data_IF_733552908384
#
_entry.id   IF_733552908384
#
_cell.length_a   1.000
_cell.length_b   1.000
_cell.length_c   1.000
_cell.angle_alpha   90.00
_cell.angle_beta   90.00
_cell.angle_gamma   90.00
#
_symmetry.space_group_name_H-M   'P 1'
#
loop_
_entity.id
_entity.type
_entity.pdbx_description
1 polymer ?
#
# COMPACT_ATOMS: atom_id res chain seq x y z
N UNK A 1 -41.56 -41.90 -3.08
CA UNK A 1 -41.38 -41.31 -2.16
C UNK A 1 -40.67 -39.83 -2.81
N UNK A 2 -41.96 -38.65 -3.30
CA UNK A 2 -41.55 -37.62 -3.85
C UNK A 2 -41.02 -36.64 -2.38
N UNK A 3 -40.39 -36.30 -2.82
CA UNK A 3 -39.12 -35.02 -1.71
C UNK A 3 -40.00 -33.67 -1.38
N UNK A 4 -39.68 -33.26 -0.18
CA UNK A 4 -40.72 -32.02 -0.10
C UNK A 4 -39.82 -30.91 -0.79
N UNK A 5 -40.01 -30.43 -1.29
CA UNK A 5 -39.49 -29.38 -2.05
C UNK A 5 -40.05 -27.98 -1.90
N UNK A 6 -39.65 -27.02 -0.70
CA UNK A 6 -39.32 -25.72 -0.13
C UNK A 6 -38.83 -24.85 -1.61
N UNK A 7 -39.59 -24.80 -2.37
CA UNK A 7 -39.73 -24.24 -3.89
C UNK A 7 -38.99 -22.63 -4.14
N UNK A 8 -39.31 -22.06 -2.33
CA UNK A 8 -39.09 -20.43 -2.91
C UNK A 8 -37.85 -19.88 -1.89
N UNK A 9 -37.30 -19.18 -2.67
CA UNK A 9 -36.06 -18.07 -2.12
C UNK A 9 -36.50 -17.43 -0.55
N UNK A 10 -35.99 -17.82 0.43
CA UNK A 10 -37.02 -16.87 1.81
C UNK A 10 -35.78 -15.75 2.49
N UNK A 11 -36.23 -15.19 3.14
CA UNK A 11 -35.45 -14.44 3.87
C UNK A 11 -34.02 -14.58 4.17
N UNK A 12 -34.09 -15.94 4.78
CA UNK A 12 -32.97 -16.03 5.65
C UNK A 12 -31.63 -16.70 4.44
N UNK A 13 -32.27 -16.98 3.20
CA UNK A 13 -31.23 -16.75 2.02
C UNK A 13 -30.49 -15.58 1.56
N UNK A 14 -31.40 -14.45 2.08
CA UNK A 14 -31.01 -13.30 1.85
C UNK A 14 -29.89 -12.70 3.32
N UNK A 15 -30.10 -12.81 4.48
CA UNK A 15 -29.45 -12.97 4.90
C UNK A 15 -27.71 -13.57 4.91
N UNK A 16 -27.79 -14.92 4.41
CA UNK A 16 -26.62 -15.73 4.21
C UNK A 16 -26.17 -15.13 3.17
N UNK A 17 -26.42 -14.60 1.87
CA UNK A 17 -25.86 -13.98 1.10
C UNK A 17 -25.44 -12.59 1.33
N UNK A 18 -25.77 -12.26 2.31
CA UNK A 18 -25.08 -11.03 3.19
C UNK A 18 -23.80 -10.95 3.74
N UNK A 19 -23.82 -12.13 4.38
CA UNK A 19 -22.92 -12.37 5.62
C UNK A 19 -21.81 -13.34 4.44
N UNK A 20 -22.37 -13.99 3.30
CA UNK A 20 -20.91 -13.98 1.89
C UNK A 20 -20.69 -13.10 1.55
N UNK A 21 -21.15 -11.46 1.96
CA UNK A 21 -20.55 -10.08 0.80
C UNK A 21 -19.56 -9.79 2.29
N UNK A 22 -20.03 -9.76 3.61
CA UNK A 22 -19.23 -9.72 4.01
C UNK A 22 -17.67 -10.15 4.37
N UNK A 23 -17.87 -11.83 4.05
CA UNK A 23 -16.86 -12.64 4.29
C UNK A 23 -15.95 -12.22 3.04
N UNK A 24 -16.68 -11.78 1.69
CA UNK A 24 -15.36 -11.73 0.61
C UNK A 24 -14.74 -10.85 0.81
N UNK A 25 -15.76 -9.22 1.61
CA UNK A 25 -15.09 -8.02 1.75
C UNK A 25 -13.87 -8.05 2.75
N UNK A 26 -13.95 -8.83 3.89
CA UNK A 26 -13.04 -9.21 5.16
C UNK A 26 -11.45 -10.39 4.46
N UNK A 27 -12.26 -11.58 3.68
CA UNK A 27 -10.87 -12.52 2.92
C UNK A 27 -10.14 -11.35 1.90
N UNK A 28 -11.04 -10.50 1.27
CA UNK A 28 -10.24 -9.85 0.14
C UNK A 28 -9.26 -8.55 0.69
N UNK A 29 -9.93 -7.88 1.66
CA UNK A 29 -8.87 -6.66 2.46
C UNK A 29 -7.25 -7.44 2.98
N UNK A 30 -8.15 -8.82 4.00
CA UNK A 30 -6.98 -9.71 4.72
C UNK A 30 -5.85 -9.91 3.00
N UNK A 31 -6.26 -10.74 2.17
CA UNK A 31 -5.65 -11.16 1.09
C UNK A 31 -4.74 -9.99 0.35
N UNK A 32 -5.33 -8.39 0.03
CA UNK A 32 -4.80 -7.79 0.18
C UNK A 32 -3.52 -7.22 0.65
N UNK A 33 -2.88 -7.89 1.85
CA UNK A 33 -1.99 -7.52 2.79
C UNK A 33 -0.93 -8.74 2.28
N UNK A 34 -1.33 -9.98 1.90
CA UNK A 34 -0.71 -10.65 1.63
C UNK A 34 -0.19 -10.96 0.24
N UNK A 35 -1.22 -10.48 -0.60
CA UNK A 35 -0.95 -10.35 -2.48
C UNK A 35 0.04 -9.18 -2.59
N UNK A 36 0.52 -8.63 -1.67
CA UNK A 36 1.19 -6.70 -1.23
C UNK A 36 0.63 -6.08 -2.47
N UNK A 37 -0.81 -6.13 -2.36
CA UNK A 37 -1.94 -4.77 -3.11
C UNK A 37 -2.28 -5.66 -4.80
N UNK A 38 -2.01 -6.91 -4.74
CA UNK A 38 -2.32 -7.41 -5.93
C UNK A 38 -3.97 -7.65 -6.20
N UNK A 39 -4.87 -6.64 -6.49
CA UNK A 39 -6.19 -6.52 -6.54
C UNK A 39 -6.63 -7.65 -7.25
N UNK A 40 -6.28 -8.25 -8.56
CA UNK A 40 -7.05 -9.16 -9.53
C UNK A 40 -7.04 -10.14 -8.92
N UNK A 41 -5.44 -10.65 -7.78
CA UNK A 41 -5.29 -12.12 -7.20
C UNK A 41 -6.16 -11.94 -5.78
N UNK A 42 -6.23 -10.97 -4.87
CA UNK A 42 -7.25 -11.04 -4.15
C UNK A 42 -8.85 -10.93 -4.17
N UNK A 43 -9.34 -10.72 -5.58
CA UNK A 43 -10.43 -10.58 -6.10
C UNK A 43 -10.94 -12.11 -6.35
N UNK A 44 -9.78 -12.24 -6.91
CA UNK A 44 -10.07 -13.85 -7.75
C UNK A 44 -10.33 -15.02 -6.52
N UNK A 45 -9.68 -14.66 -5.73
CA UNK A 45 -9.18 -15.97 -4.38
C UNK A 45 -10.55 -15.76 -3.22
N UNK A 46 -10.95 -14.16 -3.04
CA UNK A 46 -12.34 -14.03 -2.26
C UNK A 46 -13.48 -14.55 -3.02
N UNK A 47 -13.08 -13.91 -4.41
CA UNK A 47 -14.66 -14.87 -4.88
C UNK A 47 -15.00 -16.19 -4.81
N UNK A 48 -13.46 -16.78 -5.52
CA UNK A 48 -13.97 -18.68 -5.17
C UNK A 48 -14.44 -18.89 -4.17
N UNK A 49 -13.72 -18.21 -2.99
CA UNK A 49 -14.07 -18.67 -1.18
C UNK A 49 -15.72 -18.70 -1.36
N UNK A 50 -16.14 -17.10 -1.69
CA UNK A 50 -18.12 -17.29 -1.89
C UNK A 50 -18.58 -18.48 -2.75
N UNK A 51 -18.26 -18.27 -4.10
CA UNK A 51 -18.74 -19.54 -4.76
C UNK A 51 -18.81 -20.76 -4.07
N UNK A 52 -17.58 -21.31 -3.48
CA UNK A 52 -17.79 -22.72 -2.83
C UNK A 52 -18.48 -22.42 -1.68
N UNK A 53 -18.67 -21.23 -0.74
CA UNK A 53 -19.24 -21.51 0.27
C UNK A 53 -20.78 -21.80 -0.05
N UNK A 54 -21.31 -21.19 -1.24
CA UNK A 54 -22.63 -20.91 -1.67
C UNK A 54 -23.36 -22.34 -2.19
N UNK A 55 -22.31 -22.89 -3.18
CA UNK A 55 -22.51 -24.41 -3.60
C UNK A 55 -22.55 -25.00 -2.39
N UNK A 56 -21.92 -25.03 -1.54
CA UNK A 56 -21.72 -26.23 -0.18
C UNK A 56 -23.40 -25.87 0.50
N UNK A 57 -23.45 -24.62 0.93
CA UNK A 57 -25.07 -24.19 1.35
C UNK A 57 -25.84 -25.07 0.11
N UNK A 58 -25.46 -24.60 -1.05
CA UNK A 58 -26.99 -24.91 -1.62
C UNK A 58 -26.82 -26.50 -1.47
N UNK A 59 -25.74 -27.46 -1.79
CA UNK A 59 -26.01 -29.02 -1.41
C UNK A 59 -26.29 -29.48 -0.25
N UNK A 60 -26.09 -28.85 0.72
CA UNK A 60 -26.33 -29.08 2.72
C UNK A 60 -27.92 -28.92 2.64
N UNK A 61 -28.45 -27.64 1.73
CA UNK A 61 -30.17 -27.55 1.57
C UNK A 61 -30.67 -28.72 0.72
N UNK A 62 -30.46 -29.08 -0.50
CA UNK A 62 -30.57 -30.56 -1.11
C UNK A 62 -30.69 -31.56 -0.34
N UNK A 63 -29.31 -31.45 0.66
CA UNK A 63 -29.07 -33.11 0.99
C UNK A 63 -29.74 -33.32 2.03
N UNK A 64 -29.96 -32.01 3.07
CA UNK A 64 -30.88 -32.50 4.36
C UNK A 64 -31.84 -33.13 4.61
N UNK A 65 -32.64 -33.42 4.03
CA UNK A 65 -34.26 -34.24 4.06
C UNK A 65 -33.03 -35.93 4.54
N UNK A 66 -32.32 -36.14 3.68
CA UNK A 66 -31.45 -37.45 3.64
C UNK A 66 -30.35 -37.25 5.09
N UNK A 67 -29.69 -36.74 5.14
CA UNK A 67 -29.00 -36.09 6.43
C UNK A 67 -30.08 -36.40 7.61
N UNK A 68 -31.14 -35.92 7.57
CA UNK A 68 -31.36 -35.67 9.49
C UNK A 68 -32.53 -37.16 9.35
N UNK A 69 -32.95 -37.63 8.54
CA UNK A 69 -33.45 -39.40 7.89
C UNK A 69 -32.28 -40.39 8.37
N UNK A 70 -31.28 -39.85 8.14
CA UNK A 70 -29.96 -41.11 8.08
C UNK A 70 -29.27 -41.03 9.26
N UNK A 71 -29.89 -39.68 10.63
CA UNK A 71 -29.25 -39.54 11.90
C UNK A 71 -27.64 -38.72 11.59
N UNK A 72 -27.17 -37.87 10.31
CA UNK A 72 -26.05 -37.57 9.92
C UNK A 72 -25.47 -38.31 9.60
N UNK A 73 -25.47 -40.05 9.35
CA UNK A 73 -24.60 -40.76 8.95
C UNK A 73 -24.46 -41.10 7.31
N UNK A 74 -25.11 -40.27 6.70
CA UNK A 74 -24.92 -39.69 5.21
C UNK A 74 -23.53 -39.45 4.75
N UNK A 75 -22.98 -39.56 3.47
CA UNK A 75 -21.89 -39.34 2.81
C UNK A 75 -22.17 -37.80 2.78
N UNK A 76 -23.44 -37.25 2.65
CA UNK A 76 -23.40 -35.68 2.46
C UNK A 76 -22.87 -34.65 3.34
N UNK A 77 -22.54 -35.39 4.91
CA UNK A 77 -22.18 -35.33 5.92
C UNK A 77 -20.97 -34.32 6.11
N UNK A 78 -19.95 -34.82 4.78
CA UNK A 78 -19.05 -34.60 4.18
C UNK A 78 -18.89 -33.01 4.03
N UNK A 79 -19.81 -32.39 3.74
CA UNK A 79 -20.22 -30.85 3.32
C UNK A 79 -20.67 -30.20 4.24
N UNK A 80 -20.60 -30.66 5.41
CA UNK A 80 -20.41 -29.93 7.19
C UNK A 80 -18.90 -29.66 7.16
N UNK A 81 -18.03 -30.59 7.01
CA UNK A 81 -16.36 -30.67 7.02
C UNK A 81 -15.73 -29.59 6.14
N UNK A 82 -16.40 -29.83 4.89
CA UNK A 82 -16.02 -29.05 3.86
C UNK A 82 -16.14 -28.08 4.31
N UNK A 83 -17.29 -26.77 5.13
CA UNK A 83 -17.70 -25.77 5.27
C UNK A 83 -16.46 -25.49 6.47
N UNK A 84 -16.32 -26.40 7.41
CA UNK A 84 -15.65 -26.24 9.32
C UNK A 84 -13.83 -25.55 7.99
N UNK A 85 -13.65 -26.83 7.04
CA UNK A 85 -11.85 -26.60 5.79
C UNK A 85 -12.22 -24.71 5.90
N UNK A 86 -13.34 -24.72 4.68
CA UNK A 86 -13.24 -22.88 4.30
C UNK A 86 -13.45 -21.81 5.72
N UNK A 87 -14.01 -22.25 6.94
CA UNK A 87 -13.84 -21.63 8.04
C UNK A 87 -12.52 -21.28 8.16
N UNK A 88 -11.70 -22.28 8.48
CA UNK A 88 -10.25 -22.24 9.00
C UNK A 88 -9.78 -21.27 7.87
N UNK A 89 -9.90 -21.66 6.59
CA UNK A 89 -8.94 -20.78 5.79
C UNK A 89 -9.29 -19.15 5.83
N UNK A 90 -10.73 -18.99 5.77
CA UNK A 90 -11.15 -17.55 5.80
C UNK A 90 -10.60 -16.71 7.49
N UNK A 91 -10.47 -17.97 8.06
CA UNK A 91 -10.21 -17.38 9.57
C UNK A 91 -8.51 -16.37 9.27
N UNK A 92 -7.80 -16.72 8.92
CA UNK A 92 -6.78 -16.16 8.36
C UNK A 92 -6.48 -15.30 8.17
N UNK A 93 -7.00 -14.97 6.51
CA UNK A 93 -6.82 -13.56 6.37
C UNK A 93 -8.05 -12.61 7.08
N UNK A 94 -8.81 -13.05 7.69
CA UNK A 94 -9.97 -11.87 8.61
C UNK A 94 -8.93 -11.54 9.40
N UNK A 95 -8.81 -12.90 10.37
CA UNK A 95 -7.27 -12.61 11.48
C UNK A 95 -6.17 -11.35 11.24
N UNK A 96 -5.83 -11.31 10.34
CA UNK A 96 -4.70 -10.79 9.64
C UNK A 96 -5.42 -9.22 9.56
N UNK A 97 -6.14 -8.82 8.35
CA UNK A 97 -6.89 -8.05 8.82
C UNK A 97 -7.38 -7.05 9.79
N UNK A 98 -7.73 -7.63 10.85
CA UNK A 98 -8.15 -7.11 12.07
C UNK A 98 -6.61 -6.98 12.49
N UNK A 99 -6.00 -7.49 12.68
CA UNK A 99 -4.71 -7.42 13.18
C UNK A 99 -3.97 -6.51 13.07
N UNK A 100 -4.07 -5.60 11.60
CA UNK A 100 -3.55 -4.78 11.37
C UNK A 100 -4.06 -3.72 11.12
N UNK A 101 -6.03 -3.96 11.55
CA UNK A 101 -6.50 -2.63 11.72
C UNK A 101 -6.44 -2.09 13.25
N UNK A 102 -5.78 -2.75 14.01
CA UNK A 102 -5.87 -2.88 15.64
C UNK A 102 -4.90 -2.69 15.98
N UNK A 103 -3.55 -3.47 15.66
CA UNK A 103 -1.96 -3.05 16.24
C UNK A 103 -1.12 -2.43 15.46
N UNK A 104 -1.05 -2.53 14.37
CA UNK A 104 -0.17 -2.29 13.22
C UNK A 104 -0.51 -0.31 12.80
N UNK A 105 -1.92 -0.27 12.73
CA UNK A 105 -2.05 0.53 11.90
C UNK A 105 -1.14 1.78 12.56
N UNK A 106 -1.55 2.10 13.78
CA UNK A 106 -0.51 3.20 14.07
C UNK A 106 0.86 3.24 14.08
N UNK A 107 1.66 2.27 13.78
CA UNK A 107 2.84 1.86 13.72
C UNK A 107 3.19 2.08 12.51
N UNK A 108 2.35 1.85 11.49
CA UNK A 108 2.87 1.95 9.91
C UNK A 108 2.35 3.48 9.77
N UNK A 109 1.47 4.02 10.70
CA UNK A 109 1.37 5.74 10.40
C UNK A 109 2.52 6.24 10.99
N UNK A 110 3.21 5.87 11.87
CA UNK A 110 4.12 6.41 12.76
C UNK A 110 5.33 6.22 11.48
N UNK A 111 6.24 5.25 11.29
CA UNK A 111 7.32 4.84 10.66
C UNK A 111 7.18 5.62 8.90
N UNK A 112 5.78 5.79 8.92
CA UNK A 112 5.30 6.66 7.25
C UNK A 112 5.41 8.02 7.35
N UNK A 113 5.27 8.71 8.72
CA UNK A 113 5.61 9.87 9.12
C UNK A 113 6.61 10.09 9.23
N UNK A 114 8.02 9.79 10.16
CA UNK A 114 8.77 9.60 10.07
C UNK A 114 9.86 9.81 8.85
N UNK A 115 9.71 9.02 7.63
CA UNK A 115 10.17 8.69 6.77
C UNK A 115 9.96 10.23 5.88
N UNK A 116 8.41 10.35 5.28
CA UNK A 116 8.19 11.18 4.91
C UNK A 116 8.44 12.81 5.41
N UNK A 117 8.38 13.07 6.44
CA UNK A 117 9.05 14.26 7.29
C UNK A 117 10.60 14.14 7.16
N UNK A 118 11.35 13.20 6.85
CA UNK A 118 12.36 13.57 5.89
C UNK A 118 13.01 14.84 4.36
N UNK A 119 11.95 13.81 3.58
CA UNK A 119 11.58 14.03 2.49
C UNK A 119 11.16 15.25 2.46
N UNK A 120 9.73 15.89 3.18
CA UNK A 120 9.45 17.06 3.29
C UNK A 120 10.35 18.27 3.63
N UNK A 121 11.60 18.28 4.03
CA UNK A 121 12.75 19.32 3.95
C UNK A 121 13.51 19.09 3.11
N UNK A 122 13.24 18.28 2.00
CA UNK A 122 14.09 18.62 0.65
C UNK A 122 14.20 19.43 0.04
N UNK A 123 13.06 20.57 -0.14
CA UNK A 123 12.76 21.37 -0.49
C UNK A 123 13.46 22.56 -0.20
N UNK A 124 13.50 23.06 1.42
CA UNK A 124 14.56 23.99 1.91
C UNK A 124 15.24 23.82 1.99
N UNK A 125 16.40 22.14 2.07
CA UNK A 125 17.88 21.86 1.87
C UNK A 125 18.26 22.65 0.46
N UNK A 126 17.80 22.27 -0.66
CA UNK A 126 17.83 22.82 -2.12
C UNK A 126 17.87 23.92 -1.77
N UNK A 127 16.95 24.94 -1.56
CA UNK A 127 16.66 26.10 -1.44
C UNK A 127 17.87 26.98 -0.80
N UNK A 128 18.04 26.84 0.27
CA UNK A 128 19.26 27.24 1.05
C UNK A 128 20.43 26.97 0.45
N UNK A 129 20.57 25.82 0.12
CA UNK A 129 21.62 25.36 -0.43
C UNK A 129 22.18 26.17 -1.94
N UNK A 130 21.39 26.07 -3.09
CA UNK A 130 21.41 26.63 -4.24
C UNK A 130 21.04 28.54 -4.23
N UNK A 131 20.53 28.58 -2.71
CA UNK A 131 20.89 30.05 -2.78
C UNK A 131 22.51 30.61 -2.13
N UNK A 132 22.68 29.27 -1.37
CA UNK A 132 24.26 30.13 -1.00
C UNK A 132 25.31 29.78 -1.85
N UNK A 133 25.33 29.08 -2.99
CA UNK A 133 25.88 28.49 -3.89
C UNK A 133 25.94 29.54 -5.19
N UNK A 134 24.31 30.13 -5.26
CA UNK A 134 24.65 31.64 -6.39
C UNK A 134 25.44 32.42 -6.07
N UNK A 135 25.12 33.13 -4.61
CA UNK A 135 26.04 33.99 -4.15
C UNK A 135 27.49 34.02 -4.05
N UNK A 136 27.74 32.58 -3.78
CA UNK A 136 29.66 32.28 -3.81
C UNK A 136 30.53 32.01 -5.24
N UNK A 137 28.97 31.45 -6.29
CA UNK A 137 29.65 31.60 -7.79
C UNK A 137 29.24 32.76 -8.20
N UNK A 138 28.76 33.91 -7.93
CA UNK A 138 28.37 35.18 -8.56
C UNK A 138 29.78 35.90 -7.67
N UNK A 139 30.48 36.00 -6.53
CA UNK A 139 31.42 36.41 -6.21
C UNK A 139 32.54 35.83 -6.45
N UNK A 140 32.94 34.44 -6.49
CA UNK A 140 34.03 34.08 -7.12
C UNK A 140 34.13 34.49 -8.64
N UNK A 141 33.37 34.61 -9.71
CA UNK A 141 33.56 34.69 -11.08
C UNK A 141 33.64 36.11 -11.16
N UNK A 142 33.21 37.07 -10.23
CA UNK A 142 33.66 38.40 -10.74
C UNK A 142 34.52 38.36 -9.93
N UNK A 143 34.93 38.03 -8.93
CA UNK A 143 36.36 38.21 -8.25
C UNK A 143 37.78 37.56 -9.35
N UNK A 144 36.99 36.76 -9.99
CA UNK A 144 37.90 36.11 -11.32
C UNK A 144 38.23 36.90 -12.42
N UNK A 145 37.13 36.91 -12.85
CA UNK A 145 36.96 38.24 -14.07
C UNK A 145 37.59 39.49 -13.57
N UNK A 146 37.43 39.94 -12.62
CA UNK A 146 38.49 41.33 -12.70
C UNK A 146 39.47 41.34 -12.34
N UNK A 147 40.16 40.30 -11.68
CA UNK A 147 41.20 39.63 -11.51
C UNK A 147 42.09 39.53 -13.15
N UNK A 148 41.48 38.78 -14.13
CA UNK A 148 42.05 38.26 -15.07
C UNK A 148 41.92 39.23 -16.18
N UNK A 149 41.31 40.27 -16.07
CA UNK A 149 41.12 41.59 -16.79
C UNK A 149 42.21 42.80 -16.40
N UNK A 150 43.10 42.46 -15.38
CA UNK A 150 43.89 43.39 -14.89
C UNK A 150 45.15 42.54 -15.19
N UNK A 151 45.22 41.23 -15.07
CA UNK A 151 46.72 40.20 -14.73
C UNK A 151 46.85 39.99 -16.16
N UNK A 152 45.58 39.14 -17.22
CA UNK A 152 45.66 38.36 -17.87
C UNK A 152 46.30 37.47 -18.17
N UNK A 153 46.49 36.76 -16.81
CA UNK A 153 47.00 35.42 -16.63
C UNK A 153 46.56 34.51 -17.72
N UNK A 154 47.13 33.31 -18.01
CA UNK A 154 46.94 32.33 -18.69
C UNK A 154 46.41 31.09 -17.62
N UNK A 155 46.64 31.27 -16.27
CA UNK A 155 45.92 30.45 -15.29
C UNK A 155 44.48 30.87 -14.67
N UNK A 156 44.36 32.40 -14.85
CA UNK A 156 43.00 32.61 -14.64
C UNK A 156 42.20 32.47 -15.87
N UNK A 157 42.60 32.75 -16.97
CA UNK A 157 41.65 32.04 -18.22
C UNK A 157 41.19 30.90 -18.29
N UNK A 158 42.19 29.56 -18.07
CA UNK A 158 42.07 28.51 -18.06
C UNK A 158 40.89 28.20 -16.83
N UNK A 159 40.90 28.75 -16.14
CA UNK A 159 39.96 28.63 -14.92
C UNK A 159 38.67 29.28 -14.98
N UNK A 160 38.37 29.89 -15.84
CA UNK A 160 36.75 30.65 -16.58
C UNK A 160 36.99 29.71 -17.54
N UNK A 161 37.55 29.28 -18.08
CA UNK A 161 37.21 28.17 -19.25
C UNK A 161 36.57 27.27 -18.96
N UNK A 162 36.93 26.90 -17.54
CA UNK A 162 36.54 25.30 -16.80
C UNK A 162 34.99 25.57 -16.29
N UNK A 163 34.76 24.49 -16.05
CA UNK A 163 33.68 24.29 -14.79
C UNK A 163 33.96 24.69 -13.83
N UNK A 164 33.20 25.71 -12.65
CA UNK A 164 32.06 25.78 -13.10
C UNK A 164 31.74 26.89 -14.25
N UNK A 165 32.47 28.11 -15.01
CA UNK A 165 32.24 28.97 -15.19
C UNK A 165 32.28 28.81 -16.43
N UNK A 166 32.73 28.21 -17.51
CA UNK A 166 32.64 28.05 -18.93
C UNK A 166 32.09 29.13 -20.03
N UNK A 167 33.39 29.93 -19.54
CA UNK A 167 33.36 31.14 -19.98
C UNK A 167 34.21 30.92 -21.66
N UNK A 168 33.78 31.44 -22.87
CA UNK A 168 34.16 31.15 -24.34
C UNK A 168 35.32 31.69 -24.39
N UNK A 169 36.56 31.18 -24.95
CA UNK A 169 37.70 31.44 -25.20
C UNK A 169 37.54 32.58 -25.69
N UNK A 170 37.34 33.15 -27.17
CA UNK A 170 36.69 34.18 -27.57
C UNK A 170 36.35 35.10 -26.79
N UNK A 171 35.37 35.00 -26.18
CA UNK A 171 35.21 36.49 -24.85
C UNK A 171 36.48 36.79 -24.22
N UNK A 172 36.94 35.61 -23.76
CA UNK A 172 38.47 35.81 -22.83
C UNK A 172 39.72 36.28 -23.51
N UNK A 173 39.55 36.41 -25.32
CA UNK A 173 40.58 36.84 -26.15
C UNK A 173 41.15 38.74 -25.63
N UNK A 174 39.87 39.36 -25.64
CA UNK A 174 39.88 40.31 -25.72
C UNK A 174 39.92 41.07 -24.63
N UNK A 175 40.40 40.60 -23.18
CA UNK A 175 40.03 41.17 -21.73
C UNK A 175 40.10 42.52 -21.60
N UNK A 176 40.26 43.40 -22.12
CA UNK A 176 40.27 45.08 -22.24
C UNK A 176 38.76 45.66 -22.42
N UNK A 177 38.08 44.51 -23.41
CA UNK A 177 36.49 44.65 -23.86
C UNK A 177 35.53 43.87 -22.77
N UNK A 178 36.07 43.54 -21.73
CA UNK A 178 34.95 42.49 -20.81
C UNK A 178 34.27 43.38 -20.26
N UNK A 179 33.02 43.38 -20.59
CA UNK A 179 32.39 43.78 -19.26
C UNK A 179 32.01 43.11 -18.26
N UNK A 180 32.35 42.87 -17.15
CA UNK A 180 32.76 42.26 -16.70
C UNK A 180 30.86 41.98 -15.22
N UNK A 181 30.76 43.03 -15.25
CA UNK A 181 29.48 43.32 -14.60
C UNK A 181 27.96 42.08 -15.72
N UNK A 182 28.06 42.74 -17.04
CA UNK A 182 27.49 42.01 -17.73
C UNK A 182 27.69 40.53 -18.05
N UNK A 183 28.80 40.09 -18.68
CA UNK A 183 29.08 38.79 -18.74
C UNK A 183 29.01 37.93 -17.19
N UNK A 184 28.73 38.58 -16.03
CA UNK A 184 28.62 37.74 -14.86
C UNK A 184 26.58 37.52 -14.71
N UNK A 185 26.00 38.78 -15.29
CA UNK A 185 24.87 38.62 -14.99
C UNK A 185 24.25 37.60 -15.99
N UNK A 186 24.34 37.43 -17.27
CA UNK A 186 24.61 37.06 -18.02
C UNK A 186 24.55 35.18 -17.86
N UNK A 187 25.79 34.82 -16.80
CA UNK A 187 26.15 33.65 -16.47
C UNK A 187 24.92 33.44 -15.37
N UNK A 188 24.66 34.29 -14.64
CA UNK A 188 23.76 34.10 -13.65
C UNK A 188 22.13 33.72 -14.08
N UNK A 189 21.87 34.25 -15.16
CA UNK A 189 20.43 34.02 -15.84
C UNK A 189 20.65 32.56 -16.09
N UNK A 190 21.84 31.69 -16.77
CA UNK A 190 21.15 30.07 -16.88
C UNK A 190 21.39 29.35 -15.39
N UNK A 191 22.22 30.13 -14.99
CA UNK A 191 22.49 29.26 -13.21
C UNK A 191 21.27 29.24 -12.71
N UNK A 192 20.35 30.32 -12.67
CA UNK A 192 18.81 30.57 -11.88
C UNK A 192 17.86 29.75 -12.68
N UNK A 193 17.65 29.77 -13.37
CA UNK A 193 17.50 29.30 -14.82
C UNK A 193 17.07 27.96 -14.21
N UNK A 194 18.30 27.08 -14.26
CA UNK A 194 18.67 25.48 -13.74
C UNK A 194 18.30 25.15 -12.50
N UNK A 195 18.43 26.00 -11.21
CA UNK A 195 17.79 26.01 -9.71
C UNK A 195 16.76 26.28 -9.73
N UNK A 196 15.99 26.97 -10.85
CA UNK A 196 14.38 26.91 -10.17
C UNK A 196 13.90 25.32 -10.87
N UNK A 197 14.30 24.97 -11.91
CA UNK A 197 13.85 23.82 -13.16
C UNK A 197 14.09 22.88 -11.61
N UNK A 198 15.17 23.03 -11.10
CA UNK A 198 15.20 21.76 -9.80
C UNK A 198 14.77 21.86 -8.85
N UNK A 199 14.23 22.72 -7.82
CA UNK A 199 13.59 23.39 -7.34
C UNK A 199 12.05 22.68 -7.14
N UNK A 200 11.51 23.02 -8.54
CA UNK A 200 10.35 23.13 -9.16
C UNK A 200 9.98 21.15 -8.76
N UNK A 201 11.28 20.31 -9.35
CA UNK A 201 11.03 19.04 -9.45
C UNK A 201 10.97 18.40 -8.33
N UNK A 202 11.97 18.96 -7.32
CA UNK A 202 12.20 18.51 -5.98
C UNK A 202 10.70 18.96 -4.92
N UNK A 203 10.33 19.69 -5.38
CA UNK A 203 9.09 20.52 -4.95
C UNK A 203 7.66 19.33 -5.37
N UNK A 204 7.94 18.98 -6.70
CA UNK A 204 6.38 17.79 -6.78
C UNK A 204 6.91 16.74 -6.11
N UNK A 205 8.62 16.22 -5.49
CA UNK A 205 8.58 15.02 -4.86
C UNK A 205 7.95 14.98 -3.53
N UNK A 206 8.17 16.39 -3.41
CA UNK A 206 7.48 16.28 -2.04
C UNK A 206 6.11 16.56 -1.72
N UNK A 207 5.12 17.27 -2.99
CA UNK A 207 4.09 17.47 -2.80
C UNK A 207 3.50 15.39 -3.15
N UNK A 208 4.30 14.46 -3.49
CA UNK A 208 3.76 13.24 -3.91
C UNK A 208 4.27 12.42 -1.98
N UNK A 209 5.22 12.73 -1.69
CA UNK A 209 5.57 12.54 -0.30
C UNK A 209 4.60 12.86 0.43
N UNK A 210 3.90 14.24 0.43
CA UNK A 210 2.52 14.29 1.64
C UNK A 210 1.13 13.90 0.70
N UNK A 211 0.98 14.00 -0.50
CA UNK A 211 0.12 12.59 -0.83
C UNK A 211 0.36 11.04 -0.39
N UNK A 212 1.19 10.49 -0.29
CA UNK A 212 1.05 9.38 0.29
C UNK A 212 1.22 9.73 2.15
N UNK A 213 1.34 10.64 2.73
CA UNK A 213 1.29 10.51 3.84
C UNK A 213 -0.49 10.99 4.20
N UNK A 214 -0.84 11.61 3.37
CA UNK A 214 -2.28 12.05 3.42
C UNK A 214 -3.11 10.40 3.25
N UNK A 215 -2.57 9.57 2.57
CA UNK A 215 -3.62 8.02 2.09
C UNK A 215 -3.33 6.67 3.48
N UNK A 216 -1.89 7.29 4.41
CA UNK A 216 -1.59 6.42 5.33
C UNK A 216 -2.58 6.90 6.29
N UNK A 217 -2.54 8.60 6.45
CA UNK A 217 -3.12 9.21 7.53
C UNK A 217 -4.77 8.33 7.67
N UNK A 218 -5.74 8.98 6.46
CA UNK A 218 -6.72 8.53 5.78
C UNK A 218 -6.68 6.68 6.37
N UNK A 219 -6.19 6.19 6.51
CA UNK A 219 -6.03 4.73 6.33
C UNK A 219 -6.57 4.30 4.45
N UNK A 220 -6.30 4.57 3.74
CA UNK A 220 -7.02 3.83 2.41
C UNK A 220 -6.41 2.58 2.05
N UNK A 221 -7.14 1.90 2.74
CA UNK A 221 -6.98 -0.16 2.97
C UNK A 221 -6.54 -0.23 1.25
N UNK A 222 -7.11 0.40 0.55
CA UNK A 222 -6.73 -0.52 -1.23
C UNK A 222 -5.52 -0.17 -1.06
N UNK A 223 -4.75 1.27 -0.87
CA UNK A 223 -3.55 1.36 -1.34
C UNK A 223 -2.36 0.77 -0.18
N UNK A 224 -2.50 0.90 1.20
CA UNK A 224 -1.78 0.74 2.36
C UNK A 224 -0.78 -0.48 1.71
N UNK A 225 -1.06 -1.72 1.64
CA UNK A 225 -0.84 -2.59 1.12
C UNK A 225 0.86 -2.47 0.41
N UNK A 226 -0.01 -1.61 -1.37
CA UNK A 226 1.19 -1.81 -1.80
C UNK A 226 2.11 -0.45 -1.78
N UNK A 227 1.61 0.51 -1.46
CA UNK A 227 2.30 1.58 -1.23
C UNK A 227 3.79 1.44 0.64
N UNK A 228 2.92 0.81 1.57
CA UNK A 228 3.62 0.71 2.68
C UNK A 228 5.01 -0.39 1.86
N UNK A 229 4.83 -1.18 1.10
CA UNK A 229 5.94 -2.38 0.41
C UNK A 229 7.23 -1.80 -0.45
N UNK A 230 6.22 -0.59 -1.23
CA UNK A 230 7.13 0.65 -1.86
C UNK A 230 7.84 2.08 -0.87
N UNK A 231 7.56 2.35 0.24
CA UNK A 231 7.74 3.16 0.68
C UNK A 231 9.22 3.75 0.87
N UNK A 232 10.22 2.16 1.11
CA UNK A 232 11.56 2.66 1.45
C UNK A 232 12.35 2.95 0.10
N UNK A 233 11.67 2.26 -0.97
CA UNK A 233 12.09 2.80 -2.10
C UNK A 233 11.92 3.95 -2.93
N UNK A 234 10.43 4.77 -2.27
CA UNK A 234 10.56 5.50 -2.56
C UNK A 234 11.05 6.59 -2.05
N UNK A 235 11.53 6.54 -0.97
CA UNK A 235 12.42 7.32 0.24
C UNK A 235 13.56 7.53 -0.12
N UNK A 236 14.45 6.33 -0.74
CA UNK A 236 15.68 6.20 -1.33
C UNK A 236 15.41 6.72 -3.27
N UNK A 237 14.53 7.05 -3.14
CA UNK A 237 14.92 7.44 -4.88
C UNK A 237 14.43 8.90 -4.74
N UNK A 238 13.83 9.60 -3.77
CA UNK A 238 13.82 10.71 -3.06
C UNK A 238 15.29 11.47 -2.77
N UNK A 239 15.90 10.86 -2.17
CA UNK A 239 17.34 11.31 -2.06
C UNK A 239 18.04 11.14 -2.88
N UNK A 240 18.13 10.26 -3.87
CA UNK A 240 18.65 10.00 -4.86
C UNK A 240 18.18 11.52 -6.18
N UNK A 241 17.01 11.79 -6.12
CA UNK A 241 16.72 12.81 -6.57
C UNK A 241 17.91 13.93 -6.31
N UNK A 242 16.86 14.46 -4.84
CA UNK A 242 17.51 15.63 -3.74
C UNK A 242 19.36 15.60 -4.22
N UNK A 243 19.75 14.71 -4.18
CA UNK A 243 21.73 14.73 -4.18
C UNK A 243 21.78 14.66 -5.70
N UNK A 244 21.18 14.10 -7.05
CA UNK A 244 21.53 14.42 -8.02
C UNK A 244 21.29 16.04 -8.65
N UNK A 245 20.34 16.66 -7.63
CA UNK A 245 19.98 17.88 -8.12
C UNK A 245 21.57 19.19 -7.16
N UNK A 246 21.47 18.37 -6.13
CA UNK A 246 22.95 18.48 -5.78
C UNK A 246 24.05 19.31 -6.12
N UNK A 247 24.25 17.63 -6.97
CA UNK A 247 25.68 17.69 -8.04
C UNK A 247 25.40 18.56 -9.06
N UNK A 248 24.51 19.12 -9.84
CA UNK A 248 24.27 19.82 -10.70
C UNK A 248 24.39 21.60 -9.75
N UNK A 249 24.31 22.03 -9.14
CA UNK A 249 24.99 23.23 -7.84
C UNK A 249 26.42 23.68 -8.51
N UNK A 250 26.58 24.73 -9.14
CA UNK A 250 28.07 25.21 -9.75
C UNK A 250 29.19 25.32 -8.63
N UNK A 251 28.90 25.74 -6.79
CA UNK A 251 29.99 25.28 -6.78
C UNK A 251 29.93 24.16 -5.19
N UNK A 252 29.17 24.00 -4.94
CA UNK A 252 28.67 23.42 -3.47
C UNK A 252 27.80 21.97 -3.88
N UNK A 253 28.66 20.81 -3.74
CA UNK A 253 28.30 19.82 -4.74
C UNK A 253 28.10 18.56 -3.60
N UNK A 254 28.16 18.81 -2.57
CA UNK A 254 28.13 17.74 -1.06
C UNK A 254 26.91 17.09 -1.09
N UNK A 255 26.43 15.95 -0.91
CA UNK A 255 25.64 15.36 -1.20
C UNK A 255 25.41 15.20 0.65
N UNK A 256 23.57 15.22 0.57
CA UNK A 256 22.67 14.96 1.82
C UNK A 256 23.10 13.25 2.21
N UNK A 257 23.64 13.10 3.63
CA UNK A 257 23.86 11.88 3.80
C UNK A 257 21.80 10.76 3.97
N UNK A 258 22.04 9.54 3.47
CA UNK A 258 21.05 8.73 3.41
C UNK A 258 20.83 8.43 4.90
N UNK A 259 20.11 8.85 5.60
CA UNK A 259 19.79 8.44 6.88
C UNK A 259 18.22 7.60 6.55
N UNK A 260 18.22 6.30 6.31
CA UNK A 260 16.81 5.95 6.67
C UNK A 260 16.99 4.41 7.29
N UNK A 261 15.96 4.29 8.22
CA UNK A 261 15.64 2.90 8.80
C UNK A 261 14.89 2.12 7.46
N UNK A 262 15.71 1.10 7.06
CA UNK A 262 14.98 0.35 6.17
C UNK A 262 13.91 -1.17 7.16
N UNK A 263 14.03 -1.26 8.36
CA UNK A 263 13.10 -1.62 8.57
C UNK A 263 11.68 -1.55 8.42
N UNK A 264 11.14 -2.66 7.84
CA UNK A 264 9.35 -2.28 7.67
C UNK A 264 8.66 -3.73 8.14
N UNK A 265 7.50 -3.65 8.77
CA UNK A 265 6.33 -4.58 9.57
C UNK A 265 6.04 -5.22 8.76
N UNK A 266 6.40 -6.58 8.92
CA UNK A 266 6.22 -7.71 8.08
C UNK A 266 4.58 -7.87 7.77
N UNK A 267 4.05 -6.81 7.03
CA UNK A 267 2.13 -6.66 6.59
C UNK A 267 1.80 -7.53 5.59
N UNK A 268 2.72 -8.02 4.95
CA UNK A 268 2.45 -9.49 4.02
C UNK A 268 2.53 -10.89 4.74
N UNK A 269 2.81 -10.65 5.97
CA UNK A 269 3.10 -12.12 6.70
C UNK A 269 1.93 -12.30 7.85
N UNK A 270 1.51 -13.00 7.72
CA UNK A 270 0.73 -13.42 9.03
C UNK A 270 1.44 -13.88 10.21
N UNK A 271 2.21 -15.10 9.98
CA UNK A 271 3.12 -15.50 11.01
C UNK A 271 4.24 -14.48 11.64
N UNK A 272 5.43 -13.86 11.22
CA UNK A 272 5.72 -12.40 11.37
C UNK A 272 5.07 -11.68 11.82
N UNK A 273 3.77 -11.00 11.19
CA UNK A 273 3.68 -9.89 11.96
C UNK A 273 2.77 -10.41 13.49
N UNK A 274 2.41 -11.67 13.32
CA UNK A 274 1.73 -12.00 14.84
C UNK A 274 2.64 -12.14 16.15
N UNK A 275 4.33 -12.38 15.37
CA UNK A 275 4.69 -12.82 16.42
C UNK A 275 5.32 -11.16 16.96
N UNK A 276 5.71 -10.26 16.12
CA UNK A 276 5.40 -9.01 16.82
C UNK A 276 4.02 -8.13 17.40
N UNK A 277 3.25 -8.53 16.98
CA UNK A 277 2.15 -7.82 17.13
C UNK A 277 0.80 -9.06 17.34
N UNK A 278 0.72 -9.75 18.70
CA UNK A 278 0.21 -10.71 18.27
C UNK A 278 -2.04 -10.00 18.25
N UNK A 279 -2.67 -10.40 17.49
CA UNK A 279 -4.03 -10.48 17.87
C UNK A 279 -4.37 -10.75 18.65
N UNK A 280 -5.55 -9.98 19.17
CA UNK A 280 -6.36 -10.58 20.50
C UNK A 280 -7.21 -11.72 19.44
N UNK A 281 -6.78 -12.60 19.79
CA UNK A 281 -7.60 -14.20 19.19
C UNK A 281 -8.92 -14.09 19.66
N UNK A 282 -9.68 -13.46 20.50
CA UNK A 282 -10.99 -13.88 20.63
C UNK A 282 -12.01 -12.92 19.88
N UNK A 283 -11.48 -11.71 19.10
CA UNK A 283 -12.29 -10.43 18.51
C UNK A 283 -12.50 -11.53 17.14
N UNK A 284 -11.55 -12.17 16.63
CA UNK A 284 -11.22 -12.51 15.27
C UNK A 284 -11.74 -14.03 15.30
N UNK A 285 -12.18 -14.53 16.41
CA UNK A 285 -12.51 -15.94 16.74
C UNK A 285 -14.53 -15.66 16.64
N UNK A 286 -14.90 -14.53 17.70
CA UNK A 286 -16.14 -13.98 17.78
C UNK A 286 -16.77 -13.48 16.48
N UNK A 287 -16.09 -13.01 15.07
CA UNK A 287 -16.16 -12.26 13.85
C UNK A 287 -16.88 -13.79 13.22
N UNK A 288 -15.58 -14.22 12.92
CA UNK A 288 -15.88 -15.82 12.39
C UNK A 288 -16.91 -16.62 12.73
N UNK A 289 -16.95 -16.72 13.92
CA UNK A 289 -18.41 -18.02 14.63
C UNK A 289 -19.18 -17.04 13.77
N UNK A 290 -19.41 -15.65 14.30
CA UNK A 290 -20.82 -15.51 14.06
C UNK A 290 -20.84 -14.47 12.60
N UNK A 291 -20.28 -14.56 11.61
CA UNK A 291 -20.20 -14.91 9.81
C UNK A 291 -20.74 -16.18 9.40
N UNK A 292 -20.15 -17.20 10.30
CA UNK A 292 -20.29 -18.35 9.62
C UNK A 292 -21.90 -19.49 10.29
N UNK A 293 -22.18 -19.05 11.52
CA UNK A 293 -23.24 -19.22 11.82
C UNK A 293 -24.55 -18.35 10.86
N UNK A 294 -23.80 -17.44 10.64
CA UNK A 294 -25.39 -16.37 9.80
C UNK A 294 -25.51 -16.77 8.25
N UNK A 295 -24.07 -17.70 7.49
CA UNK A 295 -23.75 -17.99 6.71
C UNK A 295 -24.53 -19.46 6.36
N UNK A 296 -24.88 -20.15 7.44
CA UNK A 296 -25.13 -21.81 7.56
C UNK A 296 -26.82 -21.68 8.11
N UNK A 297 -27.50 -20.59 8.33
CA UNK A 297 -28.75 -20.34 8.46
C UNK A 297 -29.49 -20.91 7.57
N UNK A 298 -29.75 -20.39 6.04
CA UNK A 298 -30.68 -21.26 5.22
C UNK A 298 -30.41 -22.78 4.91
N UNK A 299 -29.25 -23.38 6.03
CA UNK A 299 -29.56 -24.69 5.77
C UNK A 299 -30.04 -24.91 6.71
N UNK A 300 -30.03 -24.88 8.20
CA UNK A 300 -30.73 -25.20 9.73
C UNK A 300 -32.42 -24.93 9.60
N UNK A 301 -32.61 -23.71 8.67
CA UNK A 301 -34.01 -23.52 8.63
C UNK A 301 -35.04 -24.21 7.59
N UNK A 302 -33.97 -24.53 6.72
CA UNK A 302 -34.35 -25.62 5.66
C UNK A 302 -35.64 -26.68 6.27
N UNK A 303 -36.94 -26.40 5.77
CA UNK A 303 -38.06 -27.50 6.32
C UNK A 303 -37.78 -28.92 5.52
N UNK A 304 -37.71 -30.09 6.66
CA UNK A 304 -37.05 -31.26 5.95
C UNK A 304 -38.50 -31.92 6.52
N UNK A 305 -38.98 -32.95 6.05
CA UNK A 305 -39.97 -34.10 6.85
C UNK A 305 -39.19 -35.42 7.00
N UNK A 306 -38.97 -35.97 8.49
CA UNK A 306 -38.48 -36.98 8.81
C UNK A 306 -39.98 -37.94 8.88
N UNK A 307 -40.01 -39.35 8.22
CA UNK A 307 -40.80 -40.21 8.51
C UNK A 307 -40.03 -41.24 9.55
N UNK A 308 -40.50 -41.77 10.91
CA UNK A 308 -40.32 -42.35 11.89
C UNK A 308 -41.02 -43.92 11.46
N UNK A 309 -39.85 -45.03 11.28
CA UNK A 309 -41.04 -46.20 11.74
C UNK A 309 -41.29 -46.55 12.69
N UNK A 310 -41.94 -45.87 13.28
CA UNK A 310 -42.74 -46.53 15.08
C UNK A 310 -43.77 -47.94 14.23
N UNK A 311 -43.13 -48.62 14.65
CA UNK A 311 -43.59 -50.06 14.54
C UNK A 311 -45.29 -49.99 15.26
N UNK A 312 -46.15 -49.12 14.64
CA UNK A 312 -47.42 -50.28 15.12
C UNK A 312 -48.84 -49.37 14.91
N UNK A 313 -48.86 -48.24 14.25
CA UNK A 313 -49.96 -47.09 13.75
C UNK A 313 -49.73 -46.69 12.00
N UNK A 314 -50.67 -47.20 11.11
CA UNK A 314 -50.96 -46.91 10.10
C UNK A 314 -50.77 -45.17 9.77
N UNK A 315 -50.66 -44.59 10.14
CA UNK A 315 -50.63 -43.42 10.08
C UNK A 315 -48.73 -42.71 10.83
N UNK A 316 -47.85 -42.95 9.36
CA UNK A 316 -46.40 -42.13 9.75
C UNK A 316 -46.62 -41.09 10.48
N UNK A 317 -45.70 -40.67 11.59
CA UNK A 317 -46.27 -39.42 12.35
C UNK A 317 -45.26 -38.66 11.38
N UNK A 318 -45.49 -37.54 10.49
CA UNK A 318 -44.50 -36.58 9.62
C UNK A 318 -44.27 -35.51 11.03
N UNK A 319 -42.74 -35.50 11.05
CA UNK A 319 -42.29 -34.81 11.90
C UNK A 319 -41.54 -33.36 10.86
N UNK A 320 -42.38 -32.66 11.14
CA UNK A 320 -41.41 -31.10 9.98
C UNK A 320 -40.37 -30.72 11.10
N UNK A 321 -39.04 -30.47 10.84
CA UNK A 321 -38.14 -29.46 11.57
C UNK A 321 -37.70 -28.77 10.51
#
# INVERSE_FOLDING_TARGET
>A
MTEFKQDNFTFVDVVSLIFLVILFIGNFFGLLYFTSGNFPISIAISALVVVLYYAIIQLLKKSKQKMVTQLYKSPATILLVLFVVLAIFSFVPLTHLINIETNAKDKVQVEVNEKINKINTFSDIYANRAKTDMQNFESQLTNKLRAYVKSKSPTLKNQLMAAPYNIDAQVLATPQNIDVDDLVASRLIAVRSKIQDNQQEIDKRVNEANDYQRRFQQWNRLRVATEYKNLNTFVIDSYELLNKKLSELPVNKTPEPVSINKMQLPLDSFTELNKQYPPNWLLPALAVVIIHLFILIPFFLYKVRVYRNDTDTTSGKVIEY
#
